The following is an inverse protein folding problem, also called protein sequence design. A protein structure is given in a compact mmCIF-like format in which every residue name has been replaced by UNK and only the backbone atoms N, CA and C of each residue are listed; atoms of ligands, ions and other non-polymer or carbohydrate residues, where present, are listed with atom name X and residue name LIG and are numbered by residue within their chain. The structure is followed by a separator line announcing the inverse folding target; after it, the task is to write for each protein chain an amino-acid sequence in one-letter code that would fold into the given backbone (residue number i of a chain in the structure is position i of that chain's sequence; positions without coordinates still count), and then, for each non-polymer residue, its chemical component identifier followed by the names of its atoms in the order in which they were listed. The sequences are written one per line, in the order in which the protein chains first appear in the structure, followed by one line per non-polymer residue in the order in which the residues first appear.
data_IF_261612196795
#
_entry.id   IF_261612196795
#
_cell.length_a   1.000
_cell.length_b   1.000
_cell.length_c   1.000
_cell.angle_alpha   90.00
_cell.angle_beta   90.00
_cell.angle_gamma   90.00
#
_symmetry.space_group_name_H-M   'P 1'
#
loop_
_entity.id
_entity.type
_entity.pdbx_description
1 polymer ?
#
# COMPACT_ATOMS: atom_id res chain seq x y z
N UNK A 1 38.04 9.71 -2.79
CA UNK A 1 36.71 10.28 -3.52
C UNK A 1 35.84 10.67 -2.41
N UNK A 2 35.40 12.12 -2.64
CA UNK A 2 34.63 12.70 -1.74
C UNK A 2 33.37 12.39 -2.75
N UNK A 3 32.66 12.14 -2.00
CA UNK A 3 31.07 11.95 -2.60
C UNK A 3 30.30 13.17 -2.86
N UNK A 4 29.74 13.40 -3.91
CA UNK A 4 28.87 14.72 -4.24
C UNK A 4 28.25 14.92 -3.24
N UNK A 5 27.53 13.95 -3.31
CA UNK A 5 25.57 13.91 -2.75
C UNK A 5 25.24 12.22 -2.44
N UNK A 6 24.68 12.61 -0.74
CA UNK A 6 24.61 11.40 -0.47
C UNK A 6 22.65 11.40 -0.50
N UNK A 7 21.57 10.91 -1.26
CA UNK A 7 19.92 10.59 -1.19
C UNK A 7 19.64 9.48 -0.73
N UNK A 8 19.31 9.66 1.15
CA UNK A 8 18.51 9.06 1.58
C UNK A 8 17.08 8.82 0.88
N UNK A 9 16.64 8.14 0.63
CA UNK A 9 15.41 6.98 0.01
C UNK A 9 14.38 7.06 1.14
N UNK A 10 15.16 6.83 1.74
CA UNK A 10 13.68 7.10 3.31
C UNK A 10 13.53 5.49 3.82
N UNK A 11 13.31 4.42 3.24
CA UNK A 11 13.32 2.99 2.87
C UNK A 11 13.55 2.24 1.46
N UNK A 12 13.75 1.26 1.46
CA UNK A 12 14.53 0.74 0.65
C UNK A 12 13.33 0.52 -0.55
N UNK A 13 13.65 0.98 -1.37
CA UNK A 13 12.61 1.36 -2.45
C UNK A 13 13.55 0.52 -3.97
N UNK A 14 12.76 0.26 -4.51
CA UNK A 14 12.97 -0.17 -6.46
C UNK A 14 12.89 1.03 -7.03
N UNK A 15 14.02 1.37 -7.63
CA UNK A 15 14.34 2.51 -7.99
C UNK A 15 15.00 2.41 -9.28
N UNK A 16 14.21 3.35 -10.33
CA UNK A 16 14.78 3.62 -11.83
C UNK A 16 15.62 4.96 -12.23
N UNK A 17 16.06 5.13 -13.30
CA UNK A 17 17.02 6.90 -12.84
C UNK A 17 17.08 7.28 -14.60
N UNK A 18 16.57 8.54 -14.51
CA UNK A 18 17.09 9.15 -15.45
C UNK A 18 17.82 10.08 -15.39
N UNK A 19 18.80 10.31 -16.52
CA UNK A 19 19.74 11.57 -16.08
C UNK A 19 19.33 12.73 -16.93
N UNK A 20 19.52 13.83 -16.76
CA UNK A 20 19.38 14.73 -18.08
C UNK A 20 20.34 15.93 -18.05
N UNK A 21 21.29 15.97 -18.63
CA UNK A 21 22.29 17.06 -19.08
C UNK A 21 22.11 17.91 -19.66
N UNK A 22 21.98 19.89 -19.60
CA UNK A 22 21.54 20.39 -20.51
C UNK A 22 22.97 20.89 -21.19
N UNK A 23 23.06 21.05 -22.42
CA UNK A 23 23.98 21.73 -23.18
C UNK A 23 24.74 23.04 -22.18
N UNK A 24 25.92 23.17 -22.15
CA UNK A 24 27.01 24.40 -21.68
C UNK A 24 27.30 25.09 -22.27
N UNK A 25 27.45 26.07 -22.67
CA UNK A 25 27.95 27.07 -23.15
C UNK A 25 29.72 27.34 -23.56
N UNK A 26 30.28 26.43 -22.26
CA UNK A 26 31.67 26.92 -22.61
C UNK A 26 32.48 25.59 -22.60
N UNK A 27 32.95 25.37 -23.70
CA UNK A 27 34.08 24.28 -24.44
C UNK A 27 34.46 23.68 -23.05
N UNK A 28 34.11 22.19 -22.40
CA UNK A 28 34.99 21.78 -21.57
C UNK A 28 34.62 21.23 -20.49
N UNK A 29 33.54 20.90 -20.23
CA UNK A 29 32.78 20.60 -19.39
C UNK A 29 32.55 19.06 -19.30
N UNK A 30 33.36 18.08 -19.35
CA UNK A 30 32.76 16.65 -19.36
C UNK A 30 32.71 16.40 -17.84
N UNK A 31 31.31 16.10 -17.72
CA UNK A 31 31.06 15.00 -16.65
C UNK A 31 30.95 13.97 -16.55
N UNK A 32 31.45 12.77 -16.20
CA UNK A 32 31.96 11.42 -15.77
C UNK A 32 31.66 11.72 -14.47
N UNK A 33 30.77 10.39 -14.08
CA UNK A 33 30.31 10.01 -12.89
C UNK A 33 29.99 8.38 -12.52
N UNK A 34 30.14 8.38 -11.48
CA UNK A 34 29.55 6.39 -10.80
C UNK A 34 28.37 6.94 -9.73
N UNK A 35 27.56 6.57 -10.13
CA UNK A 35 26.43 6.12 -9.50
C UNK A 35 26.26 5.04 -8.96
N UNK A 36 26.36 5.32 -7.61
CA UNK A 36 26.37 4.01 -6.77
C UNK A 36 24.90 3.77 -5.67
N UNK A 37 24.43 2.58 -5.21
CA UNK A 37 23.86 2.46 -4.42
C UNK A 37 23.80 1.76 -3.28
N UNK A 38 23.04 1.99 -2.12
CA UNK A 38 23.43 0.91 -0.38
C UNK A 38 22.28 0.45 -0.32
N UNK A 39 21.67 -0.84 0.16
CA UNK A 39 20.69 -1.35 0.72
C UNK A 39 20.30 -1.20 1.82
N UNK A 40 21.48 -1.27 2.72
CA UNK A 40 21.64 -1.12 4.37
C UNK A 40 22.04 0.28 4.75
N UNK A 41 21.25 0.70 6.10
CA UNK A 41 22.37 1.65 7.01
C UNK A 41 23.58 1.53 7.01
N UNK A 42 24.12 0.42 6.31
CA UNK A 42 26.01 0.47 6.60
C UNK A 42 25.99 0.94 4.99
N UNK A 43 26.70 2.31 5.58
CA UNK A 43 26.91 3.53 4.22
C UNK A 43 28.33 2.66 4.36
N UNK A 44 29.39 1.82 4.42
CA UNK A 44 30.06 1.98 4.00
C UNK A 44 30.54 0.74 3.00
N UNK A 45 29.32 -0.04 2.13
CA UNK A 45 28.81 -1.05 1.25
C UNK A 45 28.07 -0.59 0.08
N UNK A 46 28.68 -0.22 -1.50
CA UNK A 46 28.06 0.17 -2.19
C UNK A 46 28.57 -0.50 -3.46
N UNK A 47 26.85 -0.42 -3.80
CA UNK A 47 27.09 -1.45 -5.24
C UNK A 47 27.01 -0.40 -6.54
N UNK A 48 27.67 -0.53 -7.69
CA UNK A 48 27.90 0.19 -8.58
C UNK A 48 26.37 0.12 -9.43
N UNK A 49 25.59 1.24 -9.78
CA UNK A 49 24.50 1.11 -10.72
C UNK A 49 25.16 1.77 -12.07
N UNK A 50 24.92 0.39 -13.16
CA UNK A 50 25.03 0.23 -14.11
C UNK A 50 24.11 1.17 -15.28
N UNK A 51 24.67 1.81 -16.30
CA UNK A 51 24.37 2.71 -17.06
C UNK A 51 23.69 1.62 -18.42
N UNK A 52 22.89 1.77 -19.31
CA UNK A 52 21.84 0.79 -20.42
C UNK A 52 23.10 0.07 -21.44
N UNK A 53 24.34 0.61 -21.03
CA UNK A 53 25.32 0.27 -22.37
C UNK A 53 26.29 -0.76 -21.37
N UNK A 54 25.56 -1.28 -20.27
CA UNK A 54 25.94 -1.94 -19.16
C UNK A 54 27.02 -1.39 -17.93
N UNK A 55 28.30 -0.17 -18.78
CA UNK A 55 29.24 0.40 -17.57
C UNK A 55 28.90 0.96 -16.68
N UNK A 56 30.04 0.97 -15.56
CA UNK A 56 29.77 1.48 -14.54
C UNK A 56 29.89 3.56 -14.12
N UNK A 57 30.79 3.68 -15.74
CA UNK A 57 30.83 5.49 -15.79
C UNK A 57 29.46 5.69 -16.53
N UNK A 58 28.74 6.40 -16.32
CA UNK A 58 27.79 7.56 -16.95
C UNK A 58 28.76 8.30 -17.81
N UNK A 59 29.19 8.58 -19.06
CA UNK A 59 29.56 9.44 -19.45
C UNK A 59 29.05 10.28 -20.33
N UNK A 60 29.16 10.85 -20.39
CA UNK A 60 28.11 12.19 -21.22
C UNK A 60 29.41 12.95 -22.17
N UNK A 61 29.36 12.80 -23.58
CA UNK A 61 30.14 13.28 -24.63
C UNK A 61 29.76 14.74 -24.72
N UNK A 62 30.80 15.49 -23.96
CA UNK A 62 30.70 17.04 -24.24
C UNK A 62 31.31 17.52 -25.63
N UNK A 63 31.14 16.99 -26.35
CA UNK A 63 31.66 17.91 -28.01
C UNK A 63 30.12 18.42 -28.33
N UNK A 64 28.98 19.67 -27.70
CA UNK A 64 28.02 20.34 -28.17
C UNK A 64 29.23 21.45 -29.35
N UNK A 65 29.17 21.55 -30.53
CA UNK A 65 29.02 22.36 -31.07
C UNK A 65 27.76 23.58 -30.81
N UNK A 66 28.52 24.89 -30.98
CA UNK A 66 27.18 25.97 -31.05
C UNK A 66 25.37 25.67 -31.48
N UNK A 67 25.33 25.18 -32.42
CA UNK A 67 23.93 24.31 -32.74
C UNK A 67 23.50 23.15 -32.36
N UNK A 68 23.96 22.41 -31.21
CA UNK A 68 23.22 21.28 -31.03
C UNK A 68 22.54 21.42 -29.62
N UNK A 69 21.03 21.68 -29.52
CA UNK A 69 20.09 21.90 -28.56
C UNK A 69 20.19 20.21 -28.18
N UNK A 70 21.06 19.24 -28.41
CA UNK A 70 20.67 18.33 -27.97
C UNK A 70 20.78 18.00 -26.55
N UNK A 71 19.85 16.92 -25.94
CA UNK A 71 19.83 16.52 -24.42
C UNK A 71 20.65 15.58 -24.16
N UNK A 72 21.24 15.14 -23.56
CA UNK A 72 21.71 13.99 -23.28
C UNK A 72 21.15 12.98 -21.55
N UNK A 73 20.15 12.27 -22.53
CA UNK A 73 19.84 11.15 -21.66
C UNK A 73 20.39 10.15 -21.54
N UNK A 74 20.82 9.13 -20.52
CA UNK A 74 21.14 8.59 -19.52
C UNK A 74 19.74 7.66 -18.65
N UNK A 75 20.22 6.42 -18.97
CA UNK A 75 18.87 5.39 -18.15
C UNK A 75 19.72 4.35 -17.50
N UNK A 76 19.47 3.65 -16.15
CA UNK A 76 19.82 2.85 -15.79
C UNK A 76 19.63 1.41 -16.68
N UNK A 77 20.97 0.37 -16.57
CA UNK A 77 20.34 -0.75 -17.04
C UNK A 77 19.52 -1.31 -17.07
N UNK A 78 19.18 -1.69 -15.68
CA UNK A 78 18.33 -2.20 -14.69
C UNK A 78 17.67 -1.53 -13.53
N UNK A 79 16.30 -1.90 -12.94
CA UNK A 79 15.92 -1.23 -11.76
C UNK A 79 16.71 -1.96 -10.54
N UNK A 80 17.03 -0.83 -9.62
CA UNK A 80 17.82 -1.13 -8.31
C UNK A 80 16.75 -1.27 -6.79
N UNK A 81 17.22 -2.09 -6.01
CA UNK A 81 16.73 -1.75 -4.83
C UNK A 81 17.79 -1.04 -3.74
N UNK A 82 17.11 0.05 -4.14
CA UNK A 82 17.92 1.18 -2.84
C UNK A 82 17.58 1.85 -1.55
N UNK A 83 17.93 1.81 -0.68
CA UNK A 83 18.08 2.54 0.57
C UNK A 83 18.75 4.51 0.30
N UNK A 84 20.06 4.30 0.02
CA UNK A 84 20.44 5.22 -0.35
C UNK A 84 21.20 4.99 -1.79
N UNK A 85 21.18 6.25 -2.85
CA UNK A 85 21.99 6.63 -3.53
C UNK A 85 23.28 7.89 -3.29
N UNK A 86 24.11 6.77 -4.30
CA UNK A 86 25.42 8.41 -4.40
C UNK A 86 25.82 8.73 -5.23
N UNK A 87 26.40 10.20 -5.34
CA UNK A 87 27.00 10.33 -6.75
C UNK A 87 28.44 10.31 -6.44
N UNK A 88 29.29 9.66 -6.96
CA UNK A 88 30.78 10.09 -7.03
C UNK A 88 31.48 10.80 -8.59
N UNK A 89 32.10 11.33 -8.40
CA UNK A 89 33.37 11.62 -9.45
C UNK A 89 33.32 10.66 -10.11
N UNK A 90 33.58 10.70 -11.51
CA UNK A 90 34.31 10.12 -12.60
C UNK A 90 35.56 10.35 -12.37
N UNK A 91 36.72 10.09 -12.80
CA UNK A 91 38.14 9.97 -12.52
C UNK A 91 38.04 11.10 -13.64
N UNK A 92 38.09 11.96 -14.67
CA UNK A 92 38.60 12.70 -15.19
C UNK A 92 39.43 13.74 -14.69
N UNK A 93 40.85 13.98 -15.39
CA UNK A 93 41.56 14.75 -14.63
C UNK A 93 41.76 16.22 -15.38
N UNK A 94 40.14 16.48 -15.62
CA UNK A 94 40.13 17.64 -16.47
C UNK A 94 40.19 18.91 -14.69
N UNK A 95 40.81 20.16 -15.17
CA UNK A 95 40.89 21.18 -14.48
C UNK A 95 39.51 22.04 -14.21
N UNK A 96 38.72 21.54 -14.75
CA UNK A 96 36.83 22.34 -14.73
C UNK A 96 36.25 21.46 -14.47
N UNK A 97 36.06 20.89 -13.27
CA UNK A 97 34.97 20.09 -13.13
C UNK A 97 33.39 21.49 -12.79
N UNK A 98 32.31 20.72 -13.82
CA UNK A 98 30.83 21.95 -13.72
C UNK A 98 29.97 21.11 -14.11
N UNK A 99 29.24 20.85 -12.63
CA UNK A 99 28.43 19.79 -12.55
C UNK A 99 26.74 20.64 -13.01
N UNK A 100 26.42 20.31 -14.14
CA UNK A 100 24.88 21.13 -14.15
C UNK A 100 24.14 19.77 -14.86
N UNK A 101 23.69 19.07 -13.66
CA UNK A 101 22.86 18.00 -14.38
C UNK A 101 21.24 17.54 -13.12
N UNK A 102 20.53 17.31 -13.89
CA UNK A 102 19.10 16.85 -13.24
C UNK A 102 19.22 15.58 -13.16
N UNK A 103 19.37 14.71 -12.19
CA UNK A 103 19.07 13.54 -11.44
C UNK A 103 17.29 13.14 -10.80
N UNK A 104 16.41 12.72 -12.22
CA UNK A 104 15.38 12.47 -11.62
C UNK A 104 15.13 10.63 -11.50
N UNK A 105 15.34 10.54 -10.05
CA UNK A 105 14.97 8.82 -9.69
C UNK A 105 13.60 8.56 -9.66
N UNK A 106 13.13 7.45 -10.34
CA UNK A 106 11.80 7.15 -10.54
C UNK A 106 11.48 5.95 -10.01
N UNK A 107 11.15 5.78 -8.41
CA UNK A 107 10.51 4.62 -7.98
C UNK A 107 9.37 4.25 -7.58
N UNK A 108 8.97 3.24 -7.96
CA UNK A 108 7.86 2.94 -6.74
C UNK A 108 8.08 2.60 -5.37
N UNK A 109 7.46 2.89 -3.95
CA UNK A 109 7.69 2.22 -2.82
C UNK A 109 6.51 1.02 -2.73
N UNK A 110 7.56 0.33 -3.13
CA UNK A 110 7.00 -1.09 -3.51
C UNK A 110 7.61 -1.85 -2.34
N UNK A 111 6.61 -1.22 -1.04
CA UNK A 111 6.01 -2.01 0.35
C UNK A 111 5.39 -0.86 1.30
N UNK A 112 4.16 -1.26 1.89
CA UNK A 112 3.49 -0.42 2.63
C UNK A 112 4.24 -0.39 3.78
N UNK A 113 4.77 0.82 4.23
CA UNK A 113 4.73 0.78 5.74
C UNK A 113 4.07 -0.07 6.55
N UNK A 114 4.15 -1.29 7.40
CA UNK A 114 3.48 -1.71 8.30
C UNK A 114 2.92 -0.47 9.25
N UNK A 115 1.58 -0.40 9.31
CA UNK A 115 1.00 0.85 9.80
C UNK A 115 0.20 0.10 10.82
N UNK A 116 0.07 1.05 12.18
CA UNK A 116 -0.89 0.74 12.80
C UNK A 116 -2.87 0.56 11.92
N UNK A 117 -3.17 1.25 11.25
CA UNK A 117 -4.39 1.36 10.58
C UNK A 117 -4.39 2.08 9.51
N UNK A 118 -5.00 1.58 8.48
CA UNK A 118 -5.68 2.23 7.26
C UNK A 118 -5.73 3.74 7.49
N UNK A 119 -6.56 4.37 8.62
CA UNK A 119 -6.60 5.43 8.39
C UNK A 119 -5.00 6.49 8.73
N UNK A 120 -4.24 5.76 9.42
CA UNK A 120 -3.09 6.33 9.49
C UNK A 120 -1.99 6.28 7.76
N UNK A 121 -2.62 5.72 6.94
CA UNK A 121 -2.02 5.47 5.78
C UNK A 121 -2.68 6.39 5.21
N UNK A 122 -4.15 7.07 5.29
CA UNK A 122 -4.97 8.01 4.54
C UNK A 122 -4.46 9.43 4.83
N UNK A 123 -4.18 9.11 6.24
CA UNK A 123 -3.66 10.72 7.39
C UNK A 123 -1.91 11.04 6.37
N UNK A 124 -1.64 9.79 6.08
CA UNK A 124 -0.13 10.41 5.44
C UNK A 124 -0.14 10.66 4.12
N UNK A 125 -1.62 10.59 3.42
CA UNK A 125 -1.33 10.74 2.29
C UNK A 125 -1.26 9.86 0.94
N UNK A 126 -1.43 8.63 1.08
CA UNK A 126 -1.60 7.56 0.78
C UNK A 126 -3.39 7.76 -0.46
N UNK A 127 -3.75 7.74 -1.72
CA UNK A 127 -4.20 8.07 -2.51
C UNK A 127 -4.94 6.52 -3.11
N UNK A 128 -4.92 5.33 -3.05
CA UNK A 128 -4.82 4.42 -3.73
C UNK A 128 -5.48 3.53 -2.83
N UNK A 129 -6.94 2.82 -3.10
CA UNK A 129 -7.33 1.92 -2.96
C UNK A 129 -6.42 0.53 -3.10
N UNK A 130 -5.89 0.01 -2.31
CA UNK A 130 -5.27 -1.43 -2.10
C UNK A 130 -5.41 -2.05 -1.12
N UNK A 131 -4.86 -3.26 -1.33
CA UNK A 131 -4.45 -4.14 -0.15
C UNK A 131 -2.91 -3.69 0.85
N UNK A 132 -3.50 -3.41 2.18
CA UNK A 132 -2.04 -3.12 2.83
C UNK A 132 -2.10 -3.97 4.16
N UNK A 133 -0.77 -3.97 4.61
CA UNK A 133 -0.32 -4.95 5.53
C UNK A 133 -0.65 -4.28 7.12
N UNK A 134 -1.61 -4.15 8.01
CA UNK A 134 -1.53 -3.49 9.08
C UNK A 134 -1.45 -4.04 10.35
N UNK A 135 -1.13 -3.19 11.32
CA UNK A 135 -1.28 -4.05 12.72
C UNK A 135 -1.81 -3.27 13.77
N UNK A 136 -3.18 -3.79 14.10
CA UNK A 136 -4.23 -2.87 14.81
C UNK A 136 -4.24 -2.84 16.28
N UNK A 137 -3.44 -3.58 17.14
CA UNK A 137 -2.75 -3.68 18.17
C UNK A 137 -1.75 -3.17 18.13
N UNK A 138 -1.09 -3.03 17.04
CA UNK A 138 0.39 -2.02 17.36
C UNK A 138 1.51 -2.64 17.31
N UNK A 139 2.75 -2.71 16.51
CA UNK A 139 3.77 -3.39 16.26
C UNK A 139 4.67 -3.97 16.80
N UNK A 140 4.55 -5.17 16.59
CA UNK A 140 5.04 -6.37 17.41
C UNK A 140 4.48 -7.30 18.47
N UNK A 141 3.21 -6.47 18.63
CA UNK A 141 2.47 -6.54 20.24
C UNK A 141 1.47 -7.08 19.89
N UNK A 142 1.07 -8.56 20.65
CA UNK A 142 -0.08 -9.43 20.85
C UNK A 142 -0.21 -10.32 19.24
N UNK A 143 -1.07 -9.69 18.29
CA UNK A 143 -1.05 -10.50 17.13
C UNK A 143 -0.17 -9.97 16.02
N UNK A 144 0.01 -11.28 14.85
CA UNK A 144 0.82 -10.34 14.25
C UNK A 144 0.05 -9.59 12.93
N UNK A 145 0.40 -8.48 12.60
CA UNK A 145 0.19 -7.87 11.16
C UNK A 145 -0.75 -8.53 10.24
N UNK A 146 -1.28 -8.17 10.18
CA UNK A 146 -2.78 -9.01 9.27
C UNK A 146 -2.78 -8.17 7.46
N UNK A 147 -3.40 -8.46 6.50
CA UNK A 147 -3.66 -7.68 5.18
C UNK A 147 -5.33 -7.48 5.14
N UNK A 148 -5.57 -6.35 4.79
CA UNK A 148 -6.84 -5.56 4.60
C UNK A 148 -7.01 -5.18 3.63
N UNK A 149 -8.05 -4.41 2.75
CA UNK A 149 -8.39 -3.42 1.91
C UNK A 149 -8.34 -2.24 2.16
N UNK A 150 -7.81 -0.93 1.82
CA UNK A 150 -7.81 -0.05 2.38
C UNK A 150 -8.52 0.98 1.97
N UNK A 151 -9.32 1.49 2.21
CA UNK A 151 -10.24 2.95 1.35
C UNK A 151 -9.29 4.20 1.41
N UNK A 152 -8.89 5.09 0.27
CA UNK A 152 -8.11 5.96 0.94
C UNK A 152 -9.01 7.38 0.47
N UNK A 153 -10.47 6.91 0.07
CA UNK A 153 -11.47 7.97 0.34
C UNK A 153 -11.83 8.82 1.65
N UNK A 154 -11.77 7.76 2.98
CA UNK A 154 -12.34 8.14 3.99
C UNK A 154 -11.33 7.84 5.17
N UNK A 155 -10.32 6.42 4.73
CA UNK A 155 -9.41 5.87 5.70
C UNK A 155 -9.84 4.88 6.20
N UNK A 156 -11.25 4.16 5.78
CA UNK A 156 -11.41 2.73 6.15
C UNK A 156 -10.85 1.55 5.95
N UNK A 157 -11.32 0.85 7.10
CA UNK A 157 -10.53 -1.10 6.86
C UNK A 157 -11.63 -1.91 6.31
N UNK A 158 -11.80 -2.21 5.29
CA UNK A 158 -12.19 -3.25 4.49
C UNK A 158 -11.96 -4.51 4.82
N UNK A 159 -12.82 -5.45 5.76
CA UNK A 159 -12.10 -6.75 5.55
C UNK A 159 -13.05 -7.78 4.84
N UNK A 160 -12.51 -8.71 3.67
CA UNK A 160 -13.25 -9.63 2.80
C UNK A 160 -13.39 -10.82 3.47
N UNK A 161 -14.68 -11.08 2.86
CA UNK A 161 -14.97 -13.02 3.36
C UNK A 161 -15.79 -13.30 2.16
N UNK A 162 -15.85 -15.14 2.45
CA UNK A 162 -16.10 -15.63 1.12
C UNK A 162 -17.56 -15.77 0.58
N UNK A 163 -18.12 -14.84 1.00
CA UNK A 163 -19.48 -14.80 0.87
C UNK A 163 -20.00 -13.34 0.17
N UNK A 164 -19.45 -12.85 -0.49
CA UNK A 164 -19.38 -11.78 -1.17
C UNK A 164 -20.11 -11.73 -2.15
N UNK A 165 -20.13 -12.93 -3.19
CA UNK A 165 -21.16 -12.82 -4.14
C UNK A 165 -22.32 -13.58 -3.94
N UNK A 166 -23.04 -13.24 -5.01
CA UNK A 166 -24.76 -13.95 -4.50
C UNK A 166 -24.97 -15.03 -4.86
N UNK A 167 -25.16 -15.93 -3.47
CA UNK A 167 -25.39 -17.37 -3.34
C UNK A 167 -26.75 -17.86 -2.95
N UNK A 168 -26.98 -19.19 -4.10
CA UNK A 168 -28.28 -18.95 -3.58
C UNK A 168 -28.49 -20.39 -2.18
N UNK A 169 -29.28 -20.08 -0.88
CA UNK A 169 -30.15 -20.68 0.31
C UNK A 169 -30.68 -21.88 -0.39
N UNK A 170 -30.10 -23.21 -0.31
CA UNK A 170 -30.93 -24.20 -0.20
C UNK A 170 -31.30 -24.23 0.95
N UNK A 171 -32.77 -24.68 1.51
CA UNK A 171 -33.25 -25.07 2.59
C UNK A 171 -34.11 -25.70 2.57
N UNK A 172 -35.02 -26.37 3.73
CA UNK A 172 -36.12 -27.47 3.58
C UNK A 172 -36.97 -26.64 4.81
N UNK A 173 -38.82 -26.67 4.72
CA UNK A 173 -38.76 -25.97 5.34
C UNK A 173 -39.40 -26.01 6.83
N UNK A 174 -38.65 -27.20 7.30
CA UNK A 174 -38.56 -28.24 8.65
C UNK A 174 -37.07 -28.19 9.19
N UNK A 175 -36.22 -27.52 8.05
CA UNK A 175 -35.09 -27.26 8.22
C UNK A 175 -34.18 -26.08 8.35
N UNK A 176 -33.16 -25.84 9.74
CA UNK A 176 -32.36 -25.13 9.89
C UNK A 176 -31.29 -25.04 8.85
N UNK A 177 -31.37 -23.88 8.24
CA UNK A 177 -29.88 -24.07 7.39
C UNK A 177 -28.77 -22.98 8.13
N UNK A 178 -28.10 -22.91 8.33
CA UNK A 178 -26.47 -22.24 8.45
C UNK A 178 -25.63 -21.99 7.46
N UNK A 179 -25.64 -20.95 7.62
CA UNK A 179 -24.33 -20.45 6.43
C UNK A 179 -23.05 -20.13 7.20
N UNK A 180 -22.32 -20.47 7.28
CA UNK A 180 -20.74 -20.03 7.82
C UNK A 180 -20.43 -19.09 7.05
N UNK A 181 -19.71 -17.98 7.02
CA UNK A 181 -19.08 -16.86 6.63
C UNK A 181 -17.72 -16.73 7.27
N UNK A 182 -16.66 -17.07 6.61
CA UNK A 182 -15.62 -17.08 6.37
C UNK A 182 -14.46 -15.75 5.67
N UNK A 183 -13.81 -15.13 6.88
CA UNK A 183 -13.03 -14.00 6.00
C UNK A 183 -11.82 -14.18 6.29
N UNK A 184 -10.91 -12.82 5.78
CA UNK A 184 -9.50 -13.48 5.69
C UNK A 184 -8.80 -13.31 6.54
N UNK A 185 -9.38 -13.13 7.57
CA UNK A 185 -8.27 -12.65 8.54
C UNK A 185 -8.63 -13.87 10.17
N UNK A 186 -8.26 -13.58 11.16
CA UNK A 186 -8.67 -14.51 11.82
C UNK A 186 -9.70 -13.18 13.11
N UNK A 187 -10.70 -14.41 13.78
CA UNK A 187 -12.04 -13.81 14.55
C UNK A 187 -10.94 -12.77 15.05
N UNK A 188 -9.41 -12.76 16.04
CA UNK A 188 -9.04 -11.83 16.77
C UNK A 188 -8.55 -10.82 16.10
N UNK A 189 -8.68 -10.78 15.10
CA UNK A 189 -7.78 -9.48 14.98
C UNK A 189 -8.79 -9.10 14.06
N UNK A 190 -10.09 -9.23 13.92
CA UNK A 190 -11.81 -8.59 13.27
C UNK A 190 -11.74 -8.28 14.42
N UNK A 191 -12.10 -8.55 15.90
CA UNK A 191 -11.91 -8.04 17.29
C UNK A 191 -11.22 -6.67 17.64
N UNK A 192 -9.87 -6.66 16.87
CA UNK A 192 -9.05 -5.52 17.18
C UNK A 192 -9.17 -4.32 16.41
N UNK A 193 -9.61 -4.89 15.35
CA UNK A 193 -10.50 -3.38 13.84
C UNK A 193 -11.67 -2.87 14.51
N UNK A 194 -12.47 -3.87 15.20
CA UNK A 194 -13.95 -2.89 15.87
C UNK A 194 -13.68 -2.55 16.84
N UNK A 195 -12.86 -2.78 17.74
CA UNK A 195 -12.51 -2.20 19.33
C UNK A 195 -11.36 -1.23 19.05
N UNK A 196 -10.73 -0.62 17.86
CA UNK A 196 -10.09 0.55 17.28
C UNK A 196 -10.47 1.10 16.29
N UNK A 197 -11.84 0.90 16.00
CA UNK A 197 -12.92 1.84 15.38
C UNK A 197 -13.81 2.50 15.95
N UNK A 198 -13.94 3.85 15.14
CA UNK A 198 -15.05 4.59 15.68
C UNK A 198 -16.65 4.01 15.60
N UNK A 199 -16.60 3.38 13.93
CA UNK A 199 -17.70 3.23 13.93
C UNK A 199 -17.59 1.73 12.84
N UNK A 200 -18.56 0.88 12.92
CA UNK A 200 -18.30 -0.57 12.39
C UNK A 200 -19.40 -0.54 11.72
N UNK A 201 -19.69 -1.83 10.52
CA UNK A 201 -20.70 -1.51 9.63
C UNK A 201 -20.70 -2.65 8.83
N UNK A 202 -21.38 -3.42 8.62
CA UNK A 202 -21.76 -4.40 7.52
C UNK A 202 -23.29 -4.52 6.97
N UNK A 203 -22.91 -5.16 5.76
CA UNK A 203 -24.15 -5.37 4.73
C UNK A 203 -24.48 -6.49 4.38
N UNK A 204 -25.50 -7.02 4.64
CA UNK A 204 -26.35 -8.09 4.86
C UNK A 204 -27.49 -7.80 3.61
N UNK A 205 -27.31 -8.92 2.29
CA UNK A 205 -29.06 -8.30 1.41
C UNK A 205 -29.32 -9.76 1.41
N UNK A 206 -30.47 -10.02 1.63
CA UNK A 206 -30.94 -11.02 1.62
C UNK A 206 -32.16 -10.80 0.28
N UNK A 207 -32.27 -12.06 -1.02
CA UNK A 207 -33.13 -11.82 -1.52
C UNK A 207 -34.14 -12.93 -1.75
N UNK A 208 -35.58 -12.91 -0.94
CA UNK A 208 -36.60 -13.65 -1.03
C UNK A 208 -36.87 -14.43 -2.27
N UNK A 209 -37.58 -15.17 -3.27
CA UNK A 209 -38.21 -15.52 -4.40
C UNK A 209 -39.41 -14.65 -4.61
N UNK A 210 -40.71 -15.66 -4.90
CA UNK A 210 -42.11 -14.78 -4.76
C UNK A 210 -42.36 -14.92 -3.36
N UNK A 211 -41.86 -15.10 -2.58
CA UNK A 211 -42.54 -14.30 -0.73
C UNK A 211 -42.22 -13.03 -1.22
N UNK A 212 -43.09 -12.40 -0.85
CA UNK A 212 -43.37 -10.79 -0.56
C UNK A 212 -42.35 -10.51 0.71
N UNK A 213 -41.43 -10.12 1.20
CA UNK A 213 -40.54 -9.74 1.73
C UNK A 213 -41.14 -8.93 3.57
N UNK A 214 -42.67 -8.08 2.88
CA UNK A 214 -43.56 -7.84 3.65
C UNK A 214 -44.58 -8.84 4.62
N UNK A 215 -44.06 -9.62 3.68
CA UNK A 215 -45.11 -10.98 5.19
C UNK A 215 -44.13 -11.44 5.77
N UNK A 216 -42.59 -11.21 6.17
CA UNK A 216 -41.91 -11.11 6.88
C UNK A 216 -42.35 -10.95 8.24
N UNK A 217 -42.79 -11.56 9.05
CA UNK A 217 -43.31 -11.12 10.56
C UNK A 217 -42.62 -10.09 10.77
N UNK A 218 -43.24 -9.08 11.36
CA UNK A 218 -42.38 -8.14 12.12
C UNK A 218 -41.80 -8.29 13.67
N UNK A 219 -42.83 -9.19 13.86
CA UNK A 219 -42.65 -9.85 15.24
C UNK A 219 -40.65 -10.63 15.28
N UNK A 220 -39.68 -10.19 16.28
CA UNK A 220 -38.47 -10.80 16.22
C UNK A 220 -38.08 -11.85 16.03
N UNK A 221 -39.09 -12.89 17.02
CA UNK A 221 -39.31 -14.24 17.19
C UNK A 221 -39.74 -15.02 15.69
N UNK A 222 -40.12 -14.22 14.90
CA UNK A 222 -40.80 -15.31 13.69
C UNK A 222 -40.06 -14.52 12.39
N UNK A 223 -39.08 -13.95 12.21
CA UNK A 223 -37.86 -13.82 11.37
C UNK A 223 -37.74 -15.12 10.79
N UNK A 224 -37.66 -15.18 9.13
CA UNK A 224 -37.48 -16.88 8.79
C UNK A 224 -35.64 -16.50 8.85
N UNK A 225 -34.96 -15.59 8.79
CA UNK A 225 -34.04 -15.69 8.98
C UNK A 225 -33.52 -14.64 9.89
N UNK A 226 -32.16 -14.85 10.30
CA UNK A 226 -31.50 -14.70 11.71
C UNK A 226 -29.78 -14.34 10.79
N UNK A 227 -29.40 -13.65 12.24
CA UNK A 227 -27.79 -12.98 11.89
C UNK A 227 -27.04 -13.87 13.08
N UNK A 228 -25.89 -14.69 13.22
CA UNK A 228 -24.50 -14.47 14.30
C UNK A 228 -23.91 -13.14 14.59
N UNK A 229 -23.91 -13.20 16.13
CA UNK A 229 -23.06 -12.38 16.65
C UNK A 229 -21.84 -13.16 16.15
N UNK A 230 -21.14 -12.10 16.93
CA UNK A 230 -19.25 -12.36 16.95
C UNK A 230 -19.39 -13.79 17.83
N UNK A 231 -19.84 -13.93 18.89
CA UNK A 231 -19.75 -14.78 19.82
C UNK A 231 -20.31 -15.99 19.28
N UNK A 232 -21.10 -16.10 18.15
CA UNK A 232 -22.28 -17.22 17.71
C UNK A 232 -23.32 -17.40 18.22
N UNK A 233 -23.74 -16.05 18.84
CA UNK A 233 -24.97 -16.30 19.50
C UNK A 233 -26.26 -15.62 18.15
N UNK A 234 -27.29 -16.17 18.32
CA UNK A 234 -28.29 -15.77 17.08
C UNK A 234 -29.02 -14.57 17.64
N UNK A 235 -28.97 -13.74 17.04
CA UNK A 235 -29.33 -12.48 17.03
C UNK A 235 -30.87 -11.97 16.82
N UNK A 236 -31.77 -11.88 17.47
CA UNK A 236 -33.15 -11.76 17.28
C UNK A 236 -33.84 -10.37 16.83
N UNK A 237 -32.84 -9.48 15.98
CA UNK A 237 -32.97 -8.15 15.41
C UNK A 237 -31.84 -8.32 14.39
N UNK A 238 -32.01 -7.32 13.18
CA UNK A 238 -31.26 -7.60 11.71
C UNK A 238 -30.59 -6.21 12.26
N UNK A 239 -30.14 -5.49 13.82
CA UNK A 239 -29.81 -4.03 13.91
C UNK A 239 -30.66 -3.43 14.21
N UNK A 240 -30.62 -2.41 14.86
CA UNK A 240 -31.56 -1.40 15.45
C UNK A 240 -31.46 -1.78 17.28
N UNK A 241 -31.97 -0.84 18.04
CA UNK A 241 -31.77 -0.32 19.06
C UNK A 241 -32.81 -2.04 20.14
N UNK A 242 -32.01 -2.54 21.05
CA UNK A 242 -32.66 -3.59 21.85
C UNK A 242 -34.21 -3.02 22.07
N UNK A 243 -34.62 -3.92 21.99
CA UNK A 243 -36.42 -3.83 21.89
C UNK A 243 -36.51 -4.20 23.46
N UNK A 244 -35.95 -3.50 24.54
CA UNK A 244 -36.08 -3.84 26.12
C UNK A 244 -38.00 -4.27 26.01
N UNK A 245 -38.54 -5.59 25.91
CA UNK A 245 -39.63 -5.86 26.36
C UNK A 245 -39.51 -5.37 27.86
N UNK A 246 -40.28 -3.79 27.86
CA UNK A 246 -40.61 -3.42 29.42
C UNK A 246 -41.62 -4.55 30.01
N UNK A 247 -40.86 -5.17 31.15
CA UNK A 247 -41.05 -6.13 32.05
C UNK A 247 -42.75 -5.91 32.04
N UNK A 248 -43.84 -6.64 32.45
CA UNK A 248 -45.16 -6.66 32.76
C UNK A 248 -44.90 -5.83 34.21
N UNK A 249 -45.76 -4.67 34.13
CA UNK A 249 -45.81 -4.11 35.52
C UNK A 249 -46.76 -4.90 35.79
N UNK A 250 -46.33 -5.62 36.85
CA UNK A 250 -47.18 -6.72 38.06
C UNK A 250 -48.12 -5.48 39.06
#
# INVERSE_FOLDING_TARGET
MDSIDIVDLGERTRVSGIIIQKPYYWHGCITSFHLEYAISDDVTKWIPILNSDRTEVFQVKAYFTQHQRERHISYFYSSVLARFIRLNEGLDNSPWHCFLMRFDFIGCRNHPRMTRTCQTLFSDGYVLDDTYQIDMDGIDQGQPPFQVTCSMSDGATIIHHDAEDTFKISGSPNQLTTIDITYVIDMQQIISVIDNASTCEQMVKVKCGEADPSTLSQHPALQPVKWGSRSGELMQNWGGPLVTLAAPVV
#
